data_IF_909679052593
#
_entry.id   IF_909679052593
#
_cell.length_a   1.000
_cell.length_b   1.000
_cell.length_c   1.000
_cell.angle_alpha   90.00
_cell.angle_beta   90.00
_cell.angle_gamma   90.00
#
_symmetry.space_group_name_H-M   'P 1'
#
loop_
_entity.id
_entity.type
_entity.pdbx_description
1 polymer ?
#
# COMPACT_ATOMS: atom_id res chain seq x y z
N UNK A 1 -44.53 50.91 -26.65
CA UNK A 1 -44.24 50.34 -27.30
C UNK A 1 -45.08 48.92 -27.02
N UNK A 2 -45.97 49.03 -27.77
CA UNK A 2 -46.64 47.57 -28.38
C UNK A 2 -46.10 46.17 -27.85
N UNK A 3 -47.20 45.45 -27.37
CA UNK A 3 -48.28 45.35 -28.03
C UNK A 3 -47.46 43.79 -29.07
N UNK A 4 -47.44 42.79 -28.34
CA UNK A 4 -47.82 41.44 -29.19
C UNK A 4 -47.95 40.02 -28.72
N UNK A 5 -49.11 39.73 -28.46
CA UNK A 5 -49.50 38.61 -28.76
C UNK A 5 -49.69 37.53 -27.14
N UNK A 6 -50.59 36.71 -26.63
CA UNK A 6 -51.80 37.21 -26.30
C UNK A 6 -52.49 36.02 -27.41
N UNK A 7 -52.79 35.14 -27.23
CA UNK A 7 -53.87 33.72 -27.94
C UNK A 7 -53.00 33.27 -28.60
N UNK A 8 -53.53 32.02 -28.64
CA UNK A 8 -52.69 30.70 -29.14
C UNK A 8 -51.57 29.87 -27.97
N UNK A 9 -52.37 29.39 -27.55
CA UNK A 9 -52.70 27.98 -26.91
C UNK A 9 -53.35 27.42 -26.16
N UNK A 10 -54.79 28.62 -25.78
CA UNK A 10 -55.78 28.07 -25.34
C UNK A 10 -56.75 26.54 -25.90
N UNK A 11 -55.63 25.92 -25.71
CA UNK A 11 -56.41 24.26 -26.65
C UNK A 11 -55.70 23.42 -25.96
N UNK A 12 -55.23 23.20 -24.59
CA UNK A 12 -55.43 22.13 -24.25
C UNK A 12 -55.74 21.24 -22.89
N UNK A 13 -57.00 22.15 -22.07
CA UNK A 13 -57.62 22.07 -21.31
C UNK A 13 -58.91 22.39 -21.01
N UNK A 14 -59.23 21.31 -21.73
CA UNK A 14 -61.10 20.57 -21.41
C UNK A 14 -61.48 19.72 -22.82
N UNK A 15 -61.72 18.43 -22.50
CA UNK A 15 -62.41 18.27 -21.32
C UNK A 15 -61.81 16.46 -21.10
N UNK A 16 -61.33 17.27 -19.21
CA UNK A 16 -61.28 15.87 -18.38
C UNK A 16 -62.80 15.17 -17.96
N UNK A 17 -63.85 15.35 -19.07
CA UNK A 17 -65.22 15.25 -18.70
C UNK A 17 -65.86 14.41 -19.79
N UNK A 18 -65.40 13.78 -20.44
CA UNK A 18 -66.17 12.58 -21.30
C UNK A 18 -65.77 11.39 -21.24
N UNK A 19 -64.74 11.23 -20.18
CA UNK A 19 -64.91 9.72 -20.38
C UNK A 19 -65.45 9.28 -18.95
N UNK A 20 -66.28 9.87 -18.56
CA UNK A 20 -67.40 9.40 -17.02
C UNK A 20 -68.45 9.03 -17.79
N UNK A 21 -68.90 9.43 -19.11
CA UNK A 21 -70.22 8.53 -19.96
C UNK A 21 -69.71 7.95 -21.02
N UNK A 22 -68.95 7.16 -21.40
CA UNK A 22 -69.02 5.95 -22.40
C UNK A 22 -68.68 4.71 -21.49
N UNK A 23 -69.51 3.62 -21.35
CA UNK A 23 -69.44 2.06 -20.58
C UNK A 23 -70.09 1.74 -19.74
N UNK A 24 -71.30 2.32 -19.42
CA UNK A 24 -72.03 1.88 -19.11
C UNK A 24 -72.96 1.14 -20.22
N UNK A 25 -72.62 -0.43 -19.83
CA UNK A 25 -73.06 -1.62 -20.56
C UNK A 25 -71.86 -2.59 -21.65
N UNK A 26 -70.83 -2.65 -20.38
CA UNK A 26 -70.04 -4.01 -20.66
C UNK A 26 -70.24 -4.84 -19.58
N UNK A 27 -70.93 -6.25 -19.91
CA UNK A 27 -71.35 -7.46 -19.17
C UNK A 27 -70.70 -7.87 -18.15
N UNK A 28 -70.96 -8.18 -17.25
CA UNK A 28 -69.58 -8.62 -16.07
C UNK A 28 -69.34 -10.40 -16.04
N UNK A 29 -69.31 -10.66 -17.72
CA UNK A 29 -68.65 -12.01 -18.06
C UNK A 29 -67.31 -11.85 -18.46
N UNK A 30 -66.84 -10.68 -18.90
CA UNK A 30 -65.58 -10.72 -19.36
C UNK A 30 -64.59 -10.57 -18.33
N UNK A 31 -65.27 -9.84 -17.08
CA UNK A 31 -63.93 -10.17 -15.81
C UNK A 31 -63.62 -11.41 -15.33
N UNK A 32 -64.54 -12.65 -15.44
CA UNK A 32 -64.58 -13.76 -15.31
C UNK A 32 -63.60 -14.86 -16.30
N UNK A 33 -63.40 -14.04 -17.40
CA UNK A 33 -62.72 -14.82 -17.94
C UNK A 33 -60.96 -14.56 -18.37
N UNK A 34 -61.06 -13.30 -17.81
CA UNK A 34 -59.43 -12.97 -17.60
C UNK A 34 -59.00 -13.19 -16.43
N UNK A 35 -59.74 -13.46 -15.02
CA UNK A 35 -59.43 -14.32 -13.68
C UNK A 35 -59.19 -15.78 -13.90
N UNK A 36 -59.59 -16.41 -14.63
CA UNK A 36 -59.48 -18.24 -15.31
C UNK A 36 -58.53 -18.38 -16.12
N UNK A 37 -57.65 -17.87 -16.21
CA UNK A 37 -56.25 -17.98 -17.30
C UNK A 37 -54.62 -16.93 -16.33
N UNK A 38 -55.17 -16.52 -14.71
CA UNK A 38 -53.94 -16.54 -13.57
C UNK A 38 -54.74 -17.26 -12.60
N UNK A 39 -55.27 -18.32 -12.61
CA UNK A 39 -55.79 -19.16 -11.79
C UNK A 39 -55.76 -21.01 -11.88
N UNK A 40 -54.71 -21.00 -12.68
CA UNK A 40 -54.29 -22.98 -12.70
C UNK A 40 -52.28 -22.64 -12.76
N UNK A 41 -51.96 -22.00 -11.76
CA UNK A 41 -50.67 -22.20 -11.54
C UNK A 41 -50.42 -22.57 -9.80
N UNK A 42 -51.79 -23.03 -9.01
CA UNK A 42 -51.35 -23.14 -7.76
C UNK A 42 -52.31 -24.27 -7.97
N UNK A 43 -51.45 -25.55 -8.09
CA UNK A 43 -51.90 -26.81 -7.45
C UNK A 43 -50.78 -27.36 -7.51
N UNK A 44 -50.48 -27.54 -5.86
CA UNK A 44 -49.10 -28.57 -5.18
C UNK A 44 -49.28 -29.94 -5.98
N UNK A 45 -48.00 -30.15 -5.80
CA UNK A 45 -47.45 -31.46 -5.36
C UNK A 45 -46.08 -31.06 -4.24
N UNK A 46 -46.90 -31.22 -2.94
CA UNK A 46 -45.83 -31.34 -2.19
C UNK A 46 -45.93 -33.20 -2.13
N UNK A 47 -44.58 -33.40 -1.52
CA UNK A 47 -43.95 -34.83 -1.85
C UNK A 47 -43.91 -35.62 -3.09
N UNK A 48 -42.73 -35.34 -4.12
CA UNK A 48 -41.98 -36.73 -3.66
C UNK A 48 -40.35 -35.60 -4.64
N UNK A 49 -39.97 -34.93 -3.92
CA UNK A 49 -38.28 -34.28 -4.06
C UNK A 49 -37.40 -34.24 -3.28
N UNK A 50 -37.04 -35.79 -2.59
CA UNK A 50 -36.12 -36.06 -2.24
C UNK A 50 -34.74 -36.13 -3.16
N UNK A 51 -34.48 -35.12 -4.43
CA UNK A 51 -33.41 -35.11 -4.87
C UNK A 51 -32.85 -33.89 -4.23
N UNK A 52 -31.95 -34.02 -3.05
CA UNK A 52 -31.09 -34.07 -2.64
C UNK A 52 -30.60 -33.13 -3.41
N UNK A 53 -30.25 -32.03 -3.72
CA UNK A 53 -29.52 -31.06 -4.53
C UNK A 53 -28.28 -31.29 -4.24
N UNK A 54 -27.64 -32.12 -4.87
CA UNK A 54 -26.03 -32.35 -5.09
C UNK A 54 -25.79 -31.01 -5.29
N UNK A 55 -25.55 -29.96 -4.23
CA UNK A 55 -24.73 -28.87 -4.54
C UNK A 55 -23.34 -29.37 -4.00
N UNK A 56 -22.44 -30.11 -4.76
CA UNK A 56 -21.36 -30.64 -4.84
C UNK A 56 -21.13 -30.84 -6.16
N UNK A 57 -21.61 -29.90 -7.02
CA UNK A 57 -20.37 -29.16 -7.74
C UNK A 57 -19.40 -28.14 -7.11
N UNK A 58 -18.58 -28.71 -6.09
CA UNK A 58 -17.14 -28.31 -5.76
C UNK A 58 -16.49 -27.96 -7.31
N UNK A 59 -15.98 -27.41 -7.73
CA UNK A 59 -15.29 -27.38 -8.65
C UNK A 59 -13.92 -27.82 -8.46
N UNK A 60 -13.75 -29.40 -8.79
CA UNK A 60 -12.71 -30.06 -8.66
C UNK A 60 -11.58 -29.12 -9.33
N UNK A 61 -10.59 -28.08 -8.71
CA UNK A 61 -9.65 -27.72 -9.46
C UNK A 61 -8.93 -28.84 -9.42
N UNK A 62 -8.82 -29.22 -11.21
CA UNK A 62 -7.60 -29.89 -11.79
C UNK A 62 -6.36 -29.55 -10.83
N UNK A 63 -6.01 -28.36 -10.18
CA UNK A 63 -4.74 -28.43 -9.80
C UNK A 63 -4.79 -27.99 -8.14
N UNK A 64 -3.75 -28.34 -7.87
CA UNK A 64 -3.75 -28.75 -6.17
C UNK A 64 -3.01 -27.11 -5.79
N UNK A 65 -4.28 -26.29 -5.42
CA UNK A 65 -3.98 -25.03 -5.83
C UNK A 65 -5.15 -24.48 -4.36
N UNK A 66 -4.75 -24.55 -3.09
CA UNK A 66 -5.24 -24.93 -1.34
C UNK A 66 -4.87 -23.85 -1.08
N UNK A 67 -6.21 -22.76 -0.65
CA UNK A 67 -5.89 -21.30 -0.49
C UNK A 67 -6.98 -21.13 1.35
N UNK A 68 -5.94 -21.18 2.20
CA UNK A 68 -5.92 -20.88 3.61
C UNK A 68 -5.92 -19.74 4.43
N UNK A 69 -6.79 -19.81 5.36
CA UNK A 69 -6.41 -18.10 6.23
C UNK A 69 -5.48 -18.24 7.03
N UNK A 70 -4.55 -17.58 6.96
CA UNK A 70 -2.97 -17.98 8.34
C UNK A 70 -3.96 -18.00 9.80
N UNK A 71 -2.61 -17.83 10.06
CA UNK A 71 -3.29 -17.91 11.60
C UNK A 71 -2.89 -16.96 12.53
N UNK A 72 -3.58 -16.04 13.21
CA UNK A 72 -3.25 -14.99 13.30
C UNK A 72 -2.80 -15.40 15.04
N UNK A 73 -1.23 -15.07 15.31
CA UNK A 73 -0.67 -15.24 16.46
C UNK A 73 -1.82 -14.64 17.78
N UNK A 74 -1.58 -15.14 19.25
CA UNK A 74 -2.08 -14.33 19.72
C UNK A 74 -1.19 -13.34 20.26
N UNK A 75 -0.23 -12.81 20.45
CA UNK A 75 0.68 -12.03 20.54
C UNK A 75 1.37 -11.62 19.50
N UNK A 76 1.78 -10.46 19.63
CA UNK A 76 2.98 -10.07 18.58
C UNK A 76 3.96 -8.91 18.90
N UNK A 77 5.56 -8.74 18.85
CA UNK A 77 6.37 -8.36 19.43
C UNK A 77 6.53 -7.04 18.43
N UNK A 78 6.67 -5.92 19.24
CA UNK A 78 7.42 -4.82 18.25
C UNK A 78 8.10 -4.25 19.55
N UNK A 79 9.25 -3.58 18.78
CA UNK A 79 10.27 -3.32 19.93
C UNK A 79 10.34 -3.81 21.26
N UNK A 80 10.61 -5.04 21.01
CA UNK A 80 10.39 -5.89 22.29
C UNK A 80 9.30 -5.80 23.41
N UNK A 81 8.08 -4.90 22.79
CA UNK A 81 7.12 -4.83 23.47
C UNK A 81 6.18 -6.02 23.03
N UNK A 82 5.59 -6.75 24.03
CA UNK A 82 4.07 -7.46 23.69
C UNK A 82 3.12 -6.93 23.40
N UNK A 83 2.49 -7.11 22.32
CA UNK A 83 1.32 -6.77 21.99
C UNK A 83 0.08 -8.13 22.12
N UNK A 84 -1.03 -8.02 22.97
CA UNK A 84 -1.57 -8.67 22.85
C UNK A 84 -2.97 -8.62 21.84
N UNK A 85 -3.16 -9.65 20.77
CA UNK A 85 -4.02 -9.66 19.68
C UNK A 85 -5.29 -10.32 20.05
N UNK A 86 -5.67 -10.97 21.28
CA UNK A 86 -6.65 -11.89 21.26
C UNK A 86 -7.90 -11.35 21.63
N UNK A 87 -7.94 -10.24 21.90
CA UNK A 87 -9.16 -9.05 21.89
C UNK A 87 -9.83 -8.79 20.44
N UNK A 88 -10.73 -9.08 20.21
CA UNK A 88 -11.54 -9.34 18.79
C UNK A 88 -11.28 -7.98 17.84
N UNK A 89 -10.70 -7.45 18.02
CA UNK A 89 -10.95 -5.43 17.40
C UNK A 89 -9.50 -5.77 16.94
N UNK A 90 -8.09 -5.96 17.78
CA UNK A 90 -6.75 -6.40 17.61
C UNK A 90 -6.78 -7.51 16.29
N UNK A 91 -7.55 -8.71 16.74
CA UNK A 91 -7.25 -10.10 16.40
C UNK A 91 -7.74 -9.54 14.79
N UNK A 92 -8.91 -9.12 14.66
CA UNK A 92 -9.78 -9.44 13.30
C UNK A 92 -8.45 -8.03 12.56
N UNK A 93 -8.17 -6.96 12.91
CA UNK A 93 -7.17 -6.13 12.25
C UNK A 93 -6.15 -6.77 12.13
N UNK A 94 -5.48 -8.02 12.96
CA UNK A 94 -4.28 -8.62 12.51
C UNK A 94 -4.52 -9.40 11.15
N UNK A 95 -5.57 -10.25 11.00
CA UNK A 95 -5.70 -10.94 10.09
C UNK A 95 -6.05 -10.68 8.88
N UNK A 96 -7.03 -9.24 8.72
CA UNK A 96 -6.89 -8.80 7.37
C UNK A 96 -5.57 -8.56 6.97
N UNK A 97 -4.53 -7.99 7.65
CA UNK A 97 -3.16 -7.59 7.55
C UNK A 97 -2.61 -8.54 7.14
N UNK A 98 -2.49 -9.99 7.79
CA UNK A 98 -1.81 -10.94 7.28
C UNK A 98 -2.25 -11.79 5.95
N UNK A 99 -3.93 -11.81 5.88
CA UNK A 99 -4.65 -12.57 4.93
C UNK A 99 -4.02 -11.60 3.00
N UNK A 100 -4.36 -10.47 3.54
CA UNK A 100 -3.38 -9.29 2.50
C UNK A 100 -1.98 -9.17 2.16
N UNK A 101 -1.00 -9.86 3.10
CA UNK A 101 0.07 -10.12 2.57
C UNK A 101 -0.11 -11.23 2.24
N UNK A 102 -0.63 -12.11 2.45
CA UNK A 102 -0.24 -13.90 2.35
C UNK A 102 -0.74 -13.92 0.34
N UNK A 103 -1.25 -13.07 0.62
CA UNK A 103 -2.45 -13.48 -0.95
C UNK A 103 -2.23 -12.66 -2.10
N UNK A 104 -1.21 -11.54 -1.86
CA UNK A 104 -1.03 -10.31 -2.70
C UNK A 104 0.55 -10.90 -2.55
N UNK A 105 0.42 -12.71 -3.42
CA UNK A 105 1.71 -13.51 -3.45
C UNK A 105 3.02 -12.42 -4.33
N UNK A 106 2.43 -11.90 -5.69
CA UNK A 106 3.54 -11.45 -6.57
C UNK A 106 4.27 -10.33 -5.78
N UNK A 107 3.17 -9.46 -4.96
CA UNK A 107 3.99 -8.03 -4.24
C UNK A 107 5.06 -8.08 -3.04
N UNK A 108 4.51 -9.53 -2.07
CA UNK A 108 5.18 -9.95 -1.06
C UNK A 108 6.58 -10.51 -1.25
N UNK A 109 6.93 -11.03 -2.31
CA UNK A 109 7.78 -11.37 -2.89
C UNK A 109 8.43 -11.03 -3.39
N UNK A 110 8.46 -9.86 -4.30
CA UNK A 110 8.86 -8.60 -4.60
C UNK A 110 9.32 -7.95 -3.30
N UNK A 111 8.66 -7.83 -2.35
CA UNK A 111 9.32 -6.84 -1.29
C UNK A 111 10.22 -7.52 -0.47
N UNK A 112 9.98 -8.97 0.07
CA UNK A 112 11.43 -9.92 0.01
C UNK A 112 12.58 -9.78 -0.48
N UNK A 113 12.23 -10.03 -2.12
CA UNK A 113 13.98 -9.90 -2.60
C UNK A 113 14.34 -8.52 -3.10
N UNK A 114 13.67 -7.31 -2.79
CA UNK A 114 13.65 -5.84 -2.13
C UNK A 114 14.62 -5.71 -1.46
N UNK A 115 14.35 -6.28 0.03
CA UNK A 115 14.59 -6.32 1.04
C UNK A 115 16.27 -6.91 1.49
N UNK A 116 16.18 -7.92 0.91
CA UNK A 116 17.75 -8.58 0.34
C UNK A 116 18.65 -7.56 -0.06
N UNK A 117 18.39 -6.30 -0.33
CA UNK A 117 19.29 -5.30 -1.53
C UNK A 117 19.36 -4.00 -0.13
N UNK A 118 18.09 -3.85 0.44
CA UNK A 118 17.84 -2.79 1.23
C UNK A 118 17.93 -2.75 2.59
N UNK A 119 18.00 -3.66 3.02
CA UNK A 119 17.96 -3.97 4.99
C UNK A 119 19.42 -3.84 5.10
N UNK A 120 20.49 -4.23 4.09
CA UNK A 120 22.00 -4.43 4.76
C UNK A 120 22.39 -3.05 4.70
N UNK A 121 21.72 -2.11 4.17
CA UNK A 121 22.08 -0.73 3.94
C UNK A 121 21.43 -0.03 5.22
N UNK A 122 20.23 -0.14 5.38
CA UNK A 122 19.32 1.16 6.73
C UNK A 122 19.61 -0.15 7.89
N UNK A 123 19.43 -1.44 8.13
CA UNK A 123 19.41 -1.75 9.88
C UNK A 123 20.50 -0.84 10.50
N UNK A 124 22.03 -0.96 9.77
CA UNK A 124 22.82 0.15 10.75
C UNK A 124 23.02 1.44 10.71
N UNK A 125 22.32 2.40 9.76
CA UNK A 125 21.27 3.20 10.37
C UNK A 125 20.46 3.64 11.14
N UNK A 126 19.47 2.82 11.11
CA UNK A 126 18.83 2.84 12.78
C UNK A 126 19.87 2.36 13.51
N UNK A 127 20.25 1.23 13.29
CA UNK A 127 20.95 1.05 14.79
C UNK A 127 21.77 2.16 15.51
N UNK A 128 22.58 2.88 14.43
CA UNK A 128 23.41 4.00 14.62
C UNK A 128 22.91 5.17 15.21
N UNK A 129 21.28 5.48 14.98
CA UNK A 129 20.70 6.49 15.06
C UNK A 129 19.39 5.76 16.83
N UNK A 130 19.72 4.87 17.08
CA UNK A 130 19.26 4.27 18.45
C UNK A 130 17.85 4.24 17.79
N UNK A 131 17.31 3.90 16.79
CA UNK A 131 15.97 3.60 16.03
C UNK A 131 15.69 2.10 16.23
N UNK A 132 14.55 0.85 16.47
CA UNK A 132 14.54 -0.39 16.92
C UNK A 132 14.35 -0.49 15.54
N UNK A 133 14.99 -2.19 15.20
CA UNK A 133 15.22 -2.65 13.78
C UNK A 133 13.62 -2.36 12.84
N UNK A 134 13.06 -2.66 13.60
CA UNK A 134 11.61 -3.44 13.46
C UNK A 134 11.30 -1.89 12.51
N UNK A 135 11.39 -0.90 12.76
CA UNK A 135 10.93 0.16 11.83
C UNK A 135 11.72 0.33 10.32
N UNK A 136 12.47 -0.43 10.40
CA UNK A 136 12.77 -0.80 8.81
C UNK A 136 10.64 -1.47 7.85
N UNK A 137 10.69 -2.22 8.20
CA UNK A 137 9.13 -2.77 7.97
C UNK A 137 8.44 -1.56 7.77
N UNK A 138 8.51 -0.19 7.75
CA UNK A 138 7.92 1.11 7.63
C UNK A 138 8.12 1.30 6.00
N UNK A 139 9.43 0.84 5.64
CA UNK A 139 9.22 1.24 4.20
C UNK A 139 8.69 -0.25 3.55
N UNK A 140 8.63 -0.77 4.07
CA UNK A 140 7.83 -2.20 3.64
C UNK A 140 6.29 -2.07 2.93
N UNK A 141 5.87 -1.31 4.05
CA UNK A 141 4.63 -0.85 3.88
C UNK A 141 4.08 0.47 3.03
N UNK A 142 4.93 1.36 3.02
CA UNK A 142 5.06 2.63 2.25
C UNK A 142 5.08 2.49 1.24
N UNK A 143 6.31 1.98 0.46
CA UNK A 143 6.63 1.94 -0.73
C UNK A 143 7.19 0.77 -1.55
N UNK A 144 6.81 -0.61 -0.81
CA UNK A 144 7.21 -1.94 -1.28
C UNK A 144 8.40 -2.13 -1.55
N UNK A 145 9.21 -1.11 -0.41
CA UNK A 145 10.85 -1.48 -0.56
C UNK A 145 11.34 -0.63 -2.52
N UNK A 146 10.18 0.44 -2.87
CA UNK A 146 10.83 0.47 -4.25
C UNK A 146 11.60 1.94 -3.75
N UNK A 147 12.87 2.35 -4.29
CA UNK A 147 13.29 3.05 -3.77
C UNK A 147 12.69 4.62 -5.00
N UNK A 148 12.06 4.06 -6.15
CA UNK A 148 11.72 5.91 -6.58
C UNK A 148 9.89 5.59 -6.76
N UNK A 149 9.50 5.04 -6.00
CA UNK A 149 7.80 5.29 -5.38
C UNK A 149 7.31 6.51 -5.48
N UNK A 150 6.45 7.36 -5.65
CA UNK A 150 5.60 8.15 -5.63
C UNK A 150 4.09 8.03 -5.77
N UNK A 151 3.63 8.54 -4.10
CA UNK A 151 2.33 8.14 -4.11
C UNK A 151 1.34 9.07 -5.11
N UNK A 152 0.25 9.30 -5.45
CA UNK A 152 -0.62 9.94 -5.76
C UNK A 152 -0.70 11.41 -5.26
N UNK A 153 -0.85 11.50 -3.90
CA UNK A 153 -0.45 12.74 -2.86
C UNK A 153 0.70 13.46 -3.10
N UNK A 154 1.90 12.77 -3.82
CA UNK A 154 2.82 13.27 -3.92
C UNK A 154 4.54 12.71 -3.14
N UNK A 155 3.74 11.69 -1.87
CA UNK A 155 4.75 11.44 -1.03
C UNK A 155 5.95 10.44 -2.00
N UNK A 156 7.25 10.21 -1.69
CA UNK A 156 8.23 9.86 -2.54
C UNK A 156 9.12 8.84 -2.09
N UNK A 157 9.91 7.79 -2.42
CA UNK A 157 11.02 7.00 -2.25
C UNK A 157 10.63 6.07 -1.09
N UNK A 158 11.57 5.47 -0.47
CA UNK A 158 11.41 4.38 0.17
C UNK A 158 10.54 4.90 1.26
N UNK A 159 10.76 5.94 2.02
CA UNK A 159 10.50 6.61 3.24
C UNK A 159 9.17 6.78 3.15
N UNK A 160 8.90 7.36 2.01
CA UNK A 160 7.21 8.22 1.30
C UNK A 160 7.14 9.32 1.95
N UNK A 161 8.13 10.01 2.03
CA UNK A 161 7.91 11.71 2.25
C UNK A 161 7.43 12.42 1.64
N UNK A 162 6.60 13.05 2.20
CA UNK A 162 5.83 14.38 1.15
C UNK A 162 6.52 15.73 1.41
N UNK A 163 6.82 16.96 0.36
CA UNK A 163 7.57 17.37 0.26
C UNK A 163 7.85 18.58 0.98
N UNK A 164 6.76 19.00 1.91
CA UNK A 164 6.96 19.80 2.81
C UNK A 164 7.97 18.99 4.21
N UNK A 165 7.28 18.05 4.65
CA UNK A 165 7.73 17.09 5.69
C UNK A 165 8.83 16.69 5.23
N UNK A 166 9.59 16.72 4.42
CA UNK A 166 11.06 16.09 4.03
C UNK A 166 11.83 17.72 4.03
N UNK A 167 11.68 18.57 3.93
CA UNK A 167 12.49 19.75 4.06
C UNK A 167 12.07 20.18 5.42
N UNK A 168 11.39 19.50 5.82
CA UNK A 168 11.30 20.08 7.59
C UNK A 168 12.60 19.38 8.20
N UNK A 169 12.86 17.89 7.94
CA UNK A 169 13.60 17.02 8.71
C UNK A 169 14.86 17.32 7.42
N UNK A 170 15.13 18.27 6.92
CA UNK A 170 16.54 19.18 6.43
C UNK A 170 17.08 17.69 5.19
N UNK A 171 15.75 17.63 4.06
CA UNK A 171 16.23 16.85 2.89
C UNK A 171 15.99 17.94 2.03
N UNK A 172 16.99 18.15 0.89
CA UNK A 172 15.97 19.21 -0.42
C UNK A 172 15.82 18.16 -1.01
N UNK A 173 14.75 19.32 -1.68
CA UNK A 173 13.87 18.61 -2.53
C UNK A 173 13.28 20.18 -3.28
N UNK A 174 13.39 19.79 -4.82
CA UNK A 174 13.76 20.75 -5.99
C UNK A 174 13.19 19.92 -7.49
N UNK A 175 13.07 20.76 -8.42
CA UNK A 175 12.94 19.61 -10.14
C UNK A 175 14.45 19.04 -10.13
N UNK A 176 15.36 19.59 -9.65
CA UNK A 176 16.67 19.23 -9.87
C UNK A 176 17.58 18.28 -8.77
N UNK A 177 16.73 18.13 -7.70
CA UNK A 177 17.42 17.28 -6.52
C UNK A 177 16.00 16.76 -5.76
N UNK A 178 16.31 15.79 -5.63
CA UNK A 178 15.26 15.53 -4.68
C UNK A 178 15.40 14.56 -3.58
N UNK A 179 15.92 14.49 -2.78
CA UNK A 179 16.71 13.51 -1.52
C UNK A 179 16.28 12.90 -0.83
N UNK A 180 14.06 12.78 -0.93
CA UNK A 180 13.84 11.55 -0.65
C UNK A 180 13.76 10.48 -1.16
N UNK A 181 14.35 10.30 -2.67
CA UNK A 181 14.73 9.11 -3.32
C UNK A 181 16.04 9.17 -2.66
N UNK A 182 16.77 9.49 -2.20
CA UNK A 182 18.26 9.42 -1.53
C UNK A 182 18.19 8.20 -0.43
N UNK A 183 18.64 7.34 -0.91
CA UNK A 183 18.45 6.00 0.55
C UNK A 183 18.84 6.43 1.77
N UNK A 184 19.97 6.92 1.88
CA UNK A 184 20.28 7.14 3.11
C UNK A 184 20.82 8.56 3.88
N UNK A 185 20.29 9.43 2.98
CA UNK A 185 19.67 11.00 3.56
C UNK A 185 18.36 11.14 4.08
N UNK A 186 17.60 10.12 2.85
CA UNK A 186 15.99 9.79 3.45
C UNK A 186 15.61 8.89 4.93
N UNK A 187 16.17 8.19 4.84
CA UNK A 187 16.82 7.47 6.49
C UNK A 187 17.09 7.96 7.50
N UNK A 188 18.24 9.20 7.68
CA UNK A 188 18.74 10.31 8.57
C UNK A 188 17.37 10.58 8.74
N UNK A 189 16.69 10.91 7.75
CA UNK A 189 15.07 12.28 8.02
C UNK A 189 14.52 11.35 8.75
N UNK A 190 14.17 9.89 8.50
CA UNK A 190 12.71 9.25 9.18
C UNK A 190 13.64 9.27 10.46
N UNK A 191 14.66 8.34 10.85
CA UNK A 191 15.70 8.73 11.96
C UNK A 191 14.96 9.90 13.16
N UNK A 192 15.54 11.05 12.72
CA UNK A 192 14.84 12.35 13.33
C UNK A 192 13.45 12.59 13.74
N UNK A 193 12.63 12.02 12.30
CA UNK A 193 11.04 11.93 12.52
C UNK A 193 11.45 10.92 13.61
N UNK A 194 11.14 9.64 14.02
CA UNK A 194 11.14 8.44 14.44
C UNK A 194 11.33 9.37 16.13
N UNK A 195 12.87 9.62 16.47
CA UNK A 195 13.41 10.49 17.80
C UNK A 195 12.34 11.31 17.66
N UNK A 196 12.33 12.25 17.51
CA UNK A 196 10.79 13.48 17.88
C UNK A 196 9.55 13.05 18.44
N UNK A 197 9.05 12.35 17.44
CA UNK A 197 8.07 11.69 17.97
C UNK A 197 8.02 10.57 19.14
N UNK A 198 9.34 9.76 19.26
CA UNK A 198 9.33 9.45 20.62
C UNK A 198 9.36 10.10 21.82
N UNK A 199 10.34 11.05 21.63
CA UNK A 199 10.42 11.96 22.57
C UNK A 199 8.69 12.58 23.16
N UNK A 200 7.88 12.41 22.04
CA UNK A 200 7.05 13.11 22.54
C UNK A 200 5.85 12.04 23.32
N UNK A 201 5.86 10.85 22.72
CA UNK A 201 4.95 9.61 23.03
C UNK A 201 5.68 8.34 24.15
N UNK A 202 6.93 8.53 24.26
CA UNK A 202 7.29 7.13 25.03
C UNK A 202 6.97 5.82 24.25
N UNK A 203 6.43 5.35 23.60
CA UNK A 203 5.60 4.24 22.46
C UNK A 203 5.99 4.29 21.33
N UNK A 204 6.65 3.08 20.84
CA UNK A 204 6.97 3.60 19.37
C UNK A 204 5.87 2.66 18.47
N UNK A 205 4.75 2.20 19.08
CA UNK A 205 3.20 1.81 18.27
C UNK A 205 2.99 3.43 18.09
N UNK A 206 2.89 4.47 18.62
CA UNK A 206 2.38 5.87 18.57
C UNK A 206 3.35 6.48 17.49
N UNK A 207 4.34 6.07 17.42
CA UNK A 207 5.36 6.47 16.80
C UNK A 207 5.23 5.79 15.19
N UNK A 208 4.92 4.92 14.95
CA UNK A 208 4.30 4.45 14.13
C UNK A 208 3.10 5.00 13.36
N UNK A 209 2.11 4.89 14.47
CA UNK A 209 0.83 5.26 14.03
C UNK A 209 0.83 6.76 13.49
N UNK A 210 1.49 7.52 14.51
CA UNK A 210 2.35 9.42 13.69
C UNK A 210 3.07 9.52 12.21
N UNK A 211 3.82 8.54 11.99
CA UNK A 211 4.10 8.00 10.84
C UNK A 211 3.30 8.39 9.73
N UNK A 212 2.01 7.46 9.48
CA UNK A 212 1.20 7.66 8.62
C UNK A 212 0.24 9.14 8.95
N UNK A 213 -0.17 9.35 10.32
CA UNK A 213 -1.23 10.20 10.43
C UNK A 213 -0.97 11.56 10.79
N UNK A 214 0.44 12.10 10.98
CA UNK A 214 1.06 12.86 11.61
C UNK A 214 0.79 13.01 13.39
N UNK A 215 1.97 13.46 13.92
CA UNK A 215 2.20 13.80 15.14
C UNK A 215 0.38 14.62 15.72
N UNK A 216 -0.14 15.42 15.38
CA UNK A 216 -0.96 16.22 15.64
C UNK A 216 -2.07 15.56 15.86
N UNK A 217 -2.43 14.79 14.82
CA UNK A 217 -3.56 14.01 14.46
C UNK A 217 -3.60 12.97 16.02
N UNK A 218 -2.59 11.57 15.73
CA UNK A 218 -2.35 10.64 16.94
C UNK A 218 -2.50 11.67 18.26
N UNK A 219 -1.95 12.85 18.38
CA UNK A 219 -1.83 13.67 19.85
C UNK A 219 -3.42 13.58 19.91
N UNK A 220 -3.81 14.60 19.44
CA UNK A 220 -5.31 14.63 19.49
C UNK A 220 -6.70 13.68 19.83
N UNK A 221 -5.87 12.68 18.79
CA UNK A 221 -7.08 11.71 19.21
C UNK A 221 -7.03 10.52 20.50
N UNK A 222 -5.62 10.43 20.91
CA UNK A 222 -5.37 9.84 22.23
C UNK A 222 -5.99 10.83 23.50
N UNK A 223 -6.04 12.23 23.07
CA UNK A 223 -6.70 13.04 24.43
C UNK A 223 -8.36 13.23 23.83
N UNK A 224 -9.03 13.03 22.88
CA UNK A 224 -10.45 13.06 22.78
C UNK A 224 -10.84 11.85 22.81
N UNK A 225 -10.49 10.51 22.79
CA UNK A 225 -10.76 9.38 22.77
C UNK A 225 -10.36 8.69 24.27
N UNK A 226 -9.35 9.32 24.97
CA UNK A 226 -9.08 9.10 26.40
C UNK A 226 -8.58 7.62 26.52
N UNK A 227 -7.44 7.55 25.72
CA UNK A 227 -6.78 6.13 25.07
C UNK A 227 -5.45 6.16 25.05
N UNK A 228 -5.10 5.52 26.38
CA UNK A 228 -3.68 5.52 26.68
C UNK A 228 -3.19 4.86 25.37
N UNK A 229 -3.20 4.10 24.35
CA UNK A 229 -2.05 3.49 23.79
C UNK A 229 -3.25 3.80 21.92
N UNK A 230 -2.39 4.14 21.04
CA UNK A 230 -2.76 4.36 19.71
C UNK A 230 -3.19 3.23 18.82
N UNK A 231 -2.94 1.56 19.16
CA UNK A 231 -3.99 0.74 18.83
C UNK A 231 -5.50 0.76 19.19
N UNK A 232 -5.53 1.14 20.44
CA UNK A 232 -7.24 1.49 20.55
C UNK A 232 -7.99 2.98 19.87
N UNK A 233 -7.01 3.13 19.59
CA UNK A 233 -7.80 4.65 19.03
C UNK A 233 -8.70 4.28 17.68
N UNK A 234 -9.93 4.64 17.68
CA UNK A 234 -11.11 5.05 16.37
C UNK A 234 -10.17 5.95 15.18
N UNK A 235 -9.68 5.95 14.70
CA UNK A 235 -9.14 6.26 13.34
C UNK A 235 -9.74 6.04 11.72
N UNK A 236 -9.59 6.78 10.74
CA UNK A 236 -9.61 6.65 9.72
C UNK A 236 -9.01 5.30 8.76
N UNK A 237 -9.74 4.37 8.33
CA UNK A 237 -9.77 3.07 7.97
C UNK A 237 -8.27 2.80 7.93
N UNK A 238 -7.46 3.76 7.19
CA UNK A 238 -5.68 3.53 6.29
C UNK A 238 -5.16 3.57 7.66
N UNK A 239 -5.22 4.52 8.20
CA UNK A 239 -4.56 4.58 9.64
C UNK A 239 -4.67 3.50 10.60
N UNK A 240 -5.79 3.15 11.16
CA UNK A 240 -6.49 1.98 11.80
C UNK A 240 -5.26 0.97 11.41
N UNK A 241 -5.30 0.58 9.85
CA UNK A 241 -4.47 -0.78 9.84
C UNK A 241 -3.26 -0.59 9.62
N UNK A 242 -2.19 1.01 9.35
CA UNK A 242 -1.09 0.91 9.41
C UNK A 242 -0.43 -0.28 10.56
N UNK A 243 -0.58 0.21 12.01
CA UNK A 243 0.12 -0.31 12.98
C UNK A 243 -0.37 -1.76 12.88
N UNK A 244 -1.28 -2.54 12.14
CA UNK A 244 -1.64 -3.68 12.22
C UNK A 244 -0.57 -4.57 10.72
N UNK A 245 -0.63 -3.40 9.55
CA UNK A 245 0.12 -3.86 8.21
C UNK A 245 1.48 -3.87 9.10
N UNK A 246 2.45 -2.85 9.86
CA UNK A 246 3.69 -3.17 10.14
C UNK A 246 3.86 -4.40 10.96
N UNK A 247 2.67 -4.73 11.56
CA UNK A 247 2.80 -6.19 12.38
C UNK A 247 3.02 -7.14 11.87
N UNK A 248 1.28 -7.51 10.84
CA UNK A 248 1.47 -8.34 9.42
C UNK A 248 2.68 -9.05 8.62
N UNK A 249 3.58 -7.52 8.25
CA UNK A 249 4.35 -7.86 8.03
C UNK A 249 6.05 -8.21 8.19
N UNK A 250 6.07 -7.52 9.85
CA UNK A 250 7.00 -8.67 10.17
C UNK A 250 7.03 -9.42 10.36
N UNK A 251 6.12 -10.23 10.73
CA UNK A 251 5.14 -11.73 11.12
C UNK A 251 5.85 -12.97 9.81
N UNK A 252 5.15 -11.78 8.61
CA UNK A 252 5.53 -12.80 6.84
C UNK A 252 7.11 -13.01 6.35
N UNK A 253 8.01 -11.33 6.96
CA UNK A 253 8.95 -11.41 6.79
C UNK A 253 10.22 -12.21 7.94
N UNK A 254 9.42 -12.89 9.07
CA UNK A 254 10.09 -13.28 10.29
C UNK A 254 9.87 -14.76 9.84
N UNK A 255 9.04 -15.16 8.94
CA UNK A 255 9.11 -16.99 8.99
C UNK A 255 7.84 -16.99 7.74
N UNK A 256 8.86 -16.42 6.21
CA UNK A 256 7.86 -16.81 4.72
C UNK A 256 7.15 -17.72 4.30
N UNK A 257 7.98 -18.87 5.13
CA UNK A 257 7.86 -20.05 4.49
C UNK A 257 6.31 -20.63 5.04
N UNK A 258 5.96 -20.43 6.02
CA UNK A 258 4.92 -20.21 7.38
C UNK A 258 3.99 -19.77 6.21
N UNK A 259 3.87 -18.84 5.61
CA UNK A 259 2.81 -18.10 4.53
C UNK A 259 2.88 -18.53 3.00
N UNK A 260 3.70 -19.52 2.56
CA UNK A 260 3.25 -20.47 1.83
C UNK A 260 4.43 -19.69 0.21
N UNK A 261 5.66 -18.67 1.36
CA UNK A 261 6.73 -18.10 0.38
C UNK A 261 8.05 -19.12 0.06
N UNK A 262 8.52 -19.75 -0.77
CA UNK A 262 9.52 -20.38 -1.29
C UNK A 262 10.55 -19.85 -2.23
N UNK A 263 11.43 -18.80 -1.69
CA UNK A 263 12.17 -18.32 -2.41
C UNK A 263 13.65 -19.20 -1.97
N UNK A 264 14.08 -18.88 -3.56
CA UNK A 264 15.71 -19.13 -3.24
C UNK A 264 16.04 -18.36 -3.23
N UNK A 265 17.67 -18.91 -2.88
CA UNK A 265 18.64 -17.28 -2.47
C UNK A 265 18.78 -16.54 -4.51
N UNK A 266 19.02 -17.84 -5.52
CA UNK A 266 18.79 -17.10 -6.85
C UNK A 266 17.84 -15.85 -6.63
N UNK A 267 16.87 -15.97 -6.29
CA UNK A 267 15.27 -15.30 -6.62
C UNK A 267 15.90 -13.57 -5.72
N UNK A 268 16.50 -13.70 -4.73
CA UNK A 268 16.64 -12.62 -4.13
C UNK A 268 17.78 -11.34 -4.71
N UNK A 269 17.42 -10.14 -4.39
CA UNK A 269 18.24 -9.36 -5.37
C UNK A 269 19.11 -8.90 -4.72
N UNK A 270 20.76 -9.10 -4.65
CA UNK A 270 21.84 -8.94 -3.99
C UNK A 270 22.17 -7.19 -3.94
N UNK A 271 22.63 -6.54 -3.11
CA UNK A 271 23.62 -5.49 -3.66
C UNK A 271 24.23 -5.42 -4.68
N UNK A 272 24.13 -3.94 -4.84
CA UNK A 272 24.80 -3.81 -6.19
C UNK A 272 26.17 -2.78 -5.78
N UNK A 273 27.22 -3.42 -5.89
CA UNK A 273 28.38 -2.63 -5.51
C UNK A 273 28.82 -1.51 -6.47
N UNK A 274 29.05 -0.42 -5.58
CA UNK A 274 29.46 1.14 -6.50
C UNK A 274 30.68 1.61 -5.85
N UNK A 275 30.97 2.24 -6.93
CA UNK A 275 32.03 3.72 -5.82
C UNK A 275 31.60 4.75 -5.75
N UNK A 276 31.97 5.64 -5.08
CA UNK A 276 31.08 7.00 -4.65
C UNK A 276 32.17 8.01 -5.69
N UNK A 277 31.42 8.84 -6.22
CA UNK A 277 32.46 10.09 -7.23
C UNK A 277 31.80 11.27 -6.39
N UNK A 278 32.39 12.06 -5.79
CA UNK A 278 31.93 13.14 -5.47
C UNK A 278 32.04 14.61 -6.51
N UNK A 279 30.94 15.18 -6.24
CA UNK A 279 30.79 16.06 -7.40
C UNK A 279 30.77 17.50 -7.03
N UNK A 280 30.96 18.30 -7.40
CA UNK A 280 31.11 20.26 -6.42
C UNK A 280 30.60 21.00 -7.48
N UNK A 281 30.34 20.77 -8.79
CA UNK A 281 30.23 21.60 -10.31
C UNK A 281 29.13 21.06 -10.93
N UNK A 282 28.73 21.59 -12.19
CA UNK A 282 27.70 21.54 -12.75
C UNK A 282 27.31 20.20 -13.58
N UNK A 283 26.85 19.22 -13.65
CA UNK A 283 26.93 18.58 -15.14
C UNK A 283 25.94 18.16 -15.61
N UNK A 284 26.09 19.01 -17.20
CA UNK A 284 25.45 19.56 -18.47
C UNK A 284 24.83 18.49 -18.90
N UNK A 285 25.54 17.21 -19.09
CA UNK A 285 24.91 15.82 -19.76
C UNK A 285 25.11 15.01 -18.98
N UNK A 286 24.11 14.37 -17.38
CA UNK A 286 24.29 12.84 -17.25
C UNK A 286 24.49 11.77 -17.89
N UNK A 287 24.10 11.89 -19.28
CA UNK A 287 24.10 10.50 -19.85
C UNK A 287 25.20 10.80 -20.42
N UNK A 288 26.40 11.51 -20.99
CA UNK A 288 27.73 11.93 -21.36
C UNK A 288 28.55 11.64 -19.97
N UNK A 289 28.41 12.11 -18.70
CA UNK A 289 29.15 11.80 -17.69
C UNK A 289 28.47 10.33 -17.39
N UNK A 290 27.37 9.68 -17.39
CA UNK A 290 27.39 8.11 -17.20
C UNK A 290 28.06 7.44 -17.76
N UNK A 291 28.41 7.98 -19.72
CA UNK A 291 29.18 7.16 -20.16
C UNK A 291 30.63 7.39 -19.97
N UNK A 292 31.10 8.33 -19.45
CA UNK A 292 32.67 8.35 -18.83
C UNK A 292 32.76 7.62 -18.08
N UNK A 293 31.89 7.08 -17.03
CA UNK A 293 32.06 6.31 -15.95
C UNK A 293 31.77 5.11 -16.28
N UNK A 294 31.67 4.83 -17.61
CA UNK A 294 31.45 3.24 -18.24
C UNK A 294 29.82 2.68 -18.02
N UNK A 295 29.26 3.25 -18.04
CA UNK A 295 27.72 3.35 -17.05
C UNK A 295 26.74 3.64 -18.11
N UNK A 296 25.32 3.08 -18.26
CA UNK A 296 23.91 3.24 -19.10
C UNK A 296 23.69 4.83 -18.06
N UNK A 297 23.13 5.74 -19.19
CA UNK A 297 21.88 6.46 -18.26
C UNK A 297 21.21 6.18 -17.61
N UNK A 298 20.86 5.14 -17.47
CA UNK A 298 19.12 4.41 -16.73
C UNK A 298 19.99 3.85 -15.48
N UNK A 299 21.30 3.12 -15.57
CA UNK A 299 22.31 2.36 -14.53
C UNK A 299 22.09 3.89 -13.52
N UNK A 300 23.07 5.23 -14.03
CA UNK A 300 23.48 6.34 -13.09
C UNK A 300 22.12 6.57 -12.97
N UNK A 301 21.15 6.40 -13.07
CA UNK A 301 19.42 7.11 -12.27
C UNK A 301 18.65 5.93 -11.53
N UNK A 302 19.77 4.82 -11.53
CA UNK A 302 18.39 4.07 -10.87
C UNK A 302 19.87 3.72 -9.50
N UNK A 303 20.28 4.12 -9.78
CA UNK A 303 21.76 4.33 -8.75
C UNK A 303 21.95 5.75 -7.48
N UNK A 304 21.19 6.94 -8.25
CA UNK A 304 21.21 7.77 -7.75
C UNK A 304 19.65 8.34 -8.19
N UNK A 305 18.88 7.90 -7.59
CA UNK A 305 16.98 8.18 -8.07
C UNK A 305 16.70 9.21 -7.37
N UNK A 306 17.56 10.05 -7.01
CA UNK A 306 17.39 11.76 -6.47
C UNK A 306 17.82 12.85 -7.50
N UNK A 307 19.05 12.08 -8.04
CA UNK A 307 18.53 13.43 -10.01
C UNK A 307 17.46 13.37 -10.25
N UNK A 308 17.11 14.54 -10.71
CA UNK A 308 15.74 14.55 -11.12
C UNK A 308 15.66 15.17 -12.72
N UNK A 309 16.64 15.93 -12.83
CA UNK A 309 17.07 16.20 -14.42
C UNK A 309 17.75 15.02 -15.71
N UNK A 310 18.09 15.56 -16.20
CA UNK A 310 18.80 14.93 -17.31
C UNK A 310 20.56 15.85 -16.95
N UNK A 311 20.38 16.77 -16.35
CA UNK A 311 21.26 17.77 -16.19
C UNK A 311 21.56 18.18 -14.29
N UNK A 312 22.94 18.11 -13.43
CA UNK A 312 22.74 18.86 -12.43
C UNK A 312 22.93 19.78 -12.43
N UNK A 313 22.51 20.78 -12.12
CA UNK A 313 22.40 22.43 -11.75
C UNK A 313 22.96 22.66 -10.55
N UNK A 314 24.03 22.71 -10.38
CA UNK A 314 25.45 23.03 -9.08
C UNK A 314 25.71 24.66 -8.62
N UNK A 315 25.05 25.21 -9.07
CA UNK A 315 25.51 26.66 -9.38
C UNK A 315 26.51 27.09 -7.83
N UNK A 316 25.44 26.35 -6.76
CA UNK A 316 26.18 26.96 -5.32
C UNK A 316 27.27 25.82 -5.20
N UNK A 317 27.73 25.80 -5.68
CA UNK A 317 29.20 24.80 -5.45
C UNK A 317 28.68 23.55 -4.51
N UNK A 318 27.67 23.06 -4.16
CA UNK A 318 27.14 22.19 -3.09
C UNK A 318 27.79 21.23 -3.47
N UNK A 319 28.72 19.71 -2.30
CA UNK A 319 28.90 18.77 -2.70
C UNK A 319 27.90 17.58 -2.89
N UNK A 320 27.68 16.85 -3.73
CA UNK A 320 27.27 15.86 -3.82
C UNK A 320 28.27 14.34 -4.35
N UNK A 321 27.62 13.41 -3.80
CA UNK A 321 27.85 11.89 -3.85
C UNK A 321 27.24 10.89 -5.01
N UNK A 322 27.56 11.11 -6.18
CA UNK A 322 27.09 10.22 -7.06
C UNK A 322 27.64 8.45 -6.76
N UNK A 323 26.52 7.63 -6.50
CA UNK A 323 26.82 6.30 -6.90
C UNK A 323 26.88 5.82 -8.29
N UNK A 324 28.45 5.31 -8.36
CA UNK A 324 28.09 4.96 -9.66
C UNK A 324 28.78 2.79 -9.61
N UNK A 325 27.57 2.52 -10.24
CA UNK A 325 27.71 0.93 -10.19
C UNK A 325 28.93 0.54 -10.81
N UNK A 326 29.79 -0.79 -10.04
CA UNK A 326 30.84 -1.12 -11.12
C UNK A 326 30.06 -2.31 -11.60
N UNK A 327 31.48 -2.78 -12.41
CA UNK A 327 31.13 -3.86 -13.60
C UNK A 327 30.40 -5.41 -12.99
N UNK A 328 31.50 -5.48 -11.93
CA UNK A 328 30.84 -6.49 -11.26
C UNK A 328 29.63 -6.85 -10.28
N UNK A 329 28.72 -5.33 -10.21
CA UNK A 329 27.50 -5.58 -9.95
C UNK A 329 26.21 -5.36 -11.08
N UNK A 330 26.82 -5.44 -11.73
CA UNK A 330 25.90 -5.74 -13.41
C UNK A 330 25.45 -6.94 -13.53
N UNK A 331 26.16 -7.98 -13.62
CA UNK A 331 25.54 -9.12 -13.73
C UNK A 331 25.15 -10.26 -12.62
N UNK A 332 24.11 -10.18 -12.13
CA UNK A 332 23.10 -11.16 -12.01
C UNK A 332 23.63 -12.55 -11.42
N UNK A 333 24.67 -12.98 -10.70
CA UNK A 333 24.90 -14.35 -10.47
C UNK A 333 24.29 -15.13 -9.43
N UNK A 334 23.22 -15.98 -9.96
CA UNK A 334 23.07 -16.99 -8.60
C UNK A 334 23.46 -17.75 -8.03
N UNK A 335 24.64 -18.05 -8.68
CA UNK A 335 25.43 -18.69 -7.35
C UNK A 335 25.99 -17.66 -5.95
N UNK A 336 26.17 -16.48 -6.24
CA UNK A 336 27.03 -15.50 -5.76
C UNK A 336 25.82 -14.35 -4.49
N UNK A 337 24.48 -14.70 -4.88
CA UNK A 337 23.79 -14.03 -4.18
C UNK A 337 23.87 -14.71 -2.55
N UNK A 338 23.76 -13.68 -1.48
CA UNK A 338 23.73 -14.03 -0.48
C UNK A 338 22.31 -13.92 0.09
N UNK A 339 21.83 -14.36 0.96
CA UNK A 339 20.89 -14.07 1.12
C UNK A 339 20.66 -13.51 2.98
N UNK A 340 20.61 -12.06 3.30
CA UNK A 340 20.70 -11.14 4.34
C UNK A 340 19.81 -12.03 5.77
N UNK A 341 18.79 -12.63 5.36
CA UNK A 341 18.25 -13.38 6.27
C UNK A 341 18.22 -14.95 5.41
N UNK A 342 18.42 -15.85 6.22
CA UNK A 342 18.82 -17.15 5.79
C UNK A 342 17.25 -17.47 5.64
N UNK A 343 16.41 -17.49 7.51
CA UNK A 343 15.00 -17.77 6.86
C UNK A 343 14.30 -17.36 5.34
N UNK A 344 14.81 -16.66 4.98
CA UNK A 344 14.01 -15.81 3.70
C UNK A 344 13.68 -16.88 2.54
N UNK A 345 14.78 -17.84 2.39
CA UNK A 345 14.96 -18.53 1.35
C UNK A 345 14.96 -20.32 2.17
N UNK A 346 14.47 -21.52 0.99
CA UNK A 346 14.33 -22.78 1.37
C UNK A 346 15.84 -23.75 1.05
N UNK A 347 16.88 -22.83 0.37
CA UNK A 347 18.61 -23.16 0.12
C UNK A 347 19.45 -23.14 0.13
#
# INVERSE_FOLDING_TARGET
>A
MNILFGLILLVIFTPLINIIIVMKHISINYILTTALALGIGISIPVLVGSTCLSEQHSVQSEVPYCVTPPTVPEQAVFDGDTIDLRRYDRRERMDRELMSFTYMHSSTMQMIKRANRYFPVIEPLLKANGIPDDFKYLMVIESNLNPIARSPAGAAGLWQFMPVTAREFGLEVNDNVDERYHIEKATAAACRYFKQAYAKYGDWMAVSASYNAGQGRISSQLDKQLADHAMDLWLTEETSRYMFRLLAVKEVFGNPQRFGFLLKREHLYPGIPYKEVAVDTEISDLSNFAQKQGITYAQLRDANPWLRGSSLKNKTGKKYVLHIPTQEGMNYDPRKTVPHEHKWVID
#
